data_IF_423574418043
#
_entry.id   IF_423574418043
#
_cell.length_a   1.000
_cell.length_b   1.000
_cell.length_c   1.000
_cell.angle_alpha   90.00
_cell.angle_beta   90.00
_cell.angle_gamma   90.00
#
_symmetry.space_group_name_H-M   'P 1'
#
loop_
_entity.id
_entity.type
_entity.pdbx_description
1 polymer ?
#
# COMPACT_ATOMS: atom_id res chain seq x y z
N UNK A 1 -18.49 3.70 -21.63
CA UNK A 1 -18.25 4.15 -20.24
C UNK A 1 -18.33 2.43 -19.16
N UNK A 2 -17.63 2.60 -18.25
CA UNK A 2 -17.40 1.76 -17.25
C UNK A 2 -18.59 2.65 -16.00
N UNK A 3 -19.19 1.44 -15.55
CA UNK A 3 -20.21 1.87 -14.55
C UNK A 3 -19.09 2.11 -13.06
N UNK A 4 -19.83 3.08 -12.07
CA UNK A 4 -18.76 3.19 -11.34
C UNK A 4 -19.05 2.01 -10.62
N UNK A 5 -17.77 1.89 -10.11
CA UNK A 5 -17.28 0.30 -9.49
C UNK A 5 -18.21 0.40 -7.87
N UNK A 6 -18.65 -0.81 -7.87
CA UNK A 6 -19.05 -0.83 -6.28
C UNK A 6 -18.21 -0.43 -5.37
N UNK A 7 -18.81 -0.18 -4.12
CA UNK A 7 -17.69 0.39 -3.39
C UNK A 7 -17.28 -0.77 -2.47
N UNK A 8 -15.72 -0.45 -1.64
CA UNK A 8 -15.59 -1.64 -1.04
C UNK A 8 -15.29 -0.92 0.38
N UNK A 9 -15.24 -2.01 0.99
CA UNK A 9 -15.11 -1.60 2.81
C UNK A 9 -13.72 -2.03 3.37
N UNK A 10 -12.85 -0.58 4.04
CA UNK A 10 -11.77 -0.89 4.38
C UNK A 10 -11.78 -1.19 5.94
N UNK A 11 -11.46 -2.47 6.08
CA UNK A 11 -11.77 -3.08 7.49
C UNK A 11 -10.22 -2.30 8.35
N UNK A 12 -9.15 -2.48 7.61
CA UNK A 12 -8.08 -1.70 8.30
C UNK A 12 -6.97 -1.11 7.38
N UNK A 13 -6.17 -0.30 8.31
CA UNK A 13 -4.98 -0.11 6.59
C UNK A 13 -3.98 0.91 8.10
N UNK A 14 -2.81 0.97 7.27
CA UNK A 14 -1.51 1.74 8.36
C UNK A 14 -0.58 2.34 6.88
N UNK A 15 0.17 3.35 7.54
CA UNK A 15 0.92 4.04 6.86
C UNK A 15 2.26 3.34 7.83
N UNK A 16 3.01 3.27 6.90
CA UNK A 16 4.44 2.47 7.33
C UNK A 16 5.94 3.33 6.47
N UNK A 17 6.12 4.11 7.38
CA UNK A 17 6.80 5.65 6.37
C UNK A 17 8.12 5.97 7.25
N UNK A 18 8.96 4.95 7.33
CA UNK A 18 10.19 5.30 8.16
C UNK A 18 10.91 6.57 7.86
N UNK A 19 11.20 7.63 9.39
CA UNK A 19 11.55 9.01 9.46
C UNK A 19 10.90 9.63 8.68
N UNK A 20 9.44 10.05 8.47
CA UNK A 20 8.74 10.58 8.10
C UNK A 20 7.39 10.93 9.57
N UNK A 21 7.59 12.00 9.52
CA UNK A 21 6.58 12.84 10.97
C UNK A 21 5.15 12.94 10.37
N UNK A 22 4.73 11.81 9.89
CA UNK A 22 2.98 11.81 9.44
C UNK A 22 2.18 12.82 9.91
N UNK A 23 2.07 13.39 11.58
CA UNK A 23 1.35 13.25 12.44
C UNK A 23 1.46 14.72 12.84
N UNK A 24 2.44 15.35 12.54
CA UNK A 24 2.59 16.54 12.66
C UNK A 24 2.63 17.48 11.54
N UNK A 25 3.10 16.59 10.22
CA UNK A 25 2.48 16.90 8.52
C UNK A 25 1.42 17.27 8.79
N UNK A 26 0.58 16.37 8.75
CA UNK A 26 -0.75 16.62 8.90
C UNK A 26 -1.66 17.48 9.70
N UNK A 27 -1.35 17.49 10.63
CA UNK A 27 -1.70 18.58 12.05
C UNK A 27 -1.06 20.33 11.15
N UNK A 28 -0.21 20.13 10.37
CA UNK A 28 0.36 21.80 10.21
C UNK A 28 -0.78 21.26 8.59
N UNK A 29 -0.71 20.82 7.88
CA UNK A 29 -1.23 21.02 6.39
C UNK A 29 -2.72 20.79 6.36
N UNK A 30 -3.54 19.79 7.02
CA UNK A 30 -4.75 19.61 6.53
C UNK A 30 -5.75 19.46 8.15
N UNK A 31 -5.46 19.26 9.34
CA UNK A 31 -5.70 20.18 10.27
C UNK A 31 -5.42 18.84 11.79
N UNK A 32 -5.65 19.40 13.25
CA UNK A 32 -5.14 18.28 13.87
C UNK A 32 -5.72 16.88 13.66
N UNK A 33 -4.97 15.69 14.03
CA UNK A 33 -5.61 14.62 14.14
C UNK A 33 -6.36 14.69 15.06
N UNK A 34 -7.32 13.93 15.56
CA UNK A 34 -8.05 13.51 16.51
C UNK A 34 -7.99 12.02 17.11
N UNK A 35 -7.56 11.17 16.26
CA UNK A 35 -6.87 9.92 16.42
C UNK A 35 -5.56 9.72 16.53
N UNK A 36 -5.13 8.73 17.40
CA UNK A 36 -3.62 8.68 17.69
C UNK A 36 -3.04 7.39 16.99
N UNK A 37 -3.33 7.65 15.68
CA UNK A 37 -2.79 6.78 14.45
C UNK A 37 -1.25 7.17 13.99
N UNK A 38 -0.61 8.72 14.39
CA UNK A 38 0.38 8.94 14.35
C UNK A 38 1.38 8.73 15.28
N UNK A 39 1.08 8.26 16.34
CA UNK A 39 1.88 8.14 17.59
C UNK A 39 2.98 7.76 17.71
N UNK A 40 2.77 5.99 16.65
CA UNK A 40 4.30 4.95 16.50
C UNK A 40 4.68 5.77 15.21
N UNK A 41 6.34 6.31 15.70
CA UNK A 41 7.00 6.05 14.46
C UNK A 41 7.41 4.49 13.64
N UNK A 42 7.22 4.66 12.40
CA UNK A 42 7.64 3.44 11.90
C UNK A 42 8.67 3.26 11.62
N UNK A 43 9.07 1.50 11.62
CA UNK A 43 10.55 1.14 12.25
C UNK A 43 10.94 1.32 10.76
N UNK A 44 12.54 1.40 10.46
CA UNK A 44 13.17 1.14 9.26
C UNK A 44 13.16 -0.37 8.71
N UNK A 45 13.46 -0.53 7.41
CA UNK A 45 13.37 -2.19 7.45
C UNK A 45 14.74 -3.14 8.25
N UNK A 46 15.60 -2.50 8.48
CA UNK A 46 16.86 -3.00 9.30
C UNK A 46 16.23 -3.23 10.83
N UNK A 47 15.29 -2.51 11.12
CA UNK A 47 14.57 -2.92 12.66
C UNK A 47 13.26 -3.20 12.30
N UNK A 48 13.19 -4.09 11.37
CA UNK A 48 11.13 -4.62 11.20
C UNK A 48 10.90 -5.74 12.42
N UNK A 49 12.53 -6.17 12.75
CA UNK A 49 12.50 -7.31 13.92
C UNK A 49 12.31 -6.94 15.13
N UNK A 50 11.80 -5.36 15.39
CA UNK A 50 11.10 -4.83 16.51
C UNK A 50 9.73 -4.95 16.30
N UNK A 51 8.70 -5.22 15.30
CA UNK A 51 7.54 -5.11 15.47
C UNK A 51 6.86 -6.62 14.65
N UNK A 52 8.07 -7.29 14.39
CA UNK A 52 7.75 -8.84 13.45
C UNK A 52 8.52 -9.67 14.33
N UNK A 53 9.18 -9.66 15.21
CA UNK A 53 10.35 -10.45 15.40
C UNK A 53 10.98 -11.42 14.50
N UNK A 54 11.79 -11.92 14.77
CA UNK A 54 13.40 -11.95 13.87
C UNK A 54 12.67 -13.31 13.39
N UNK A 55 12.03 -14.10 13.59
CA UNK A 55 11.51 -15.35 12.37
C UNK A 55 11.23 -15.70 11.36
N UNK A 56 12.14 -15.53 10.32
CA UNK A 56 11.41 -15.64 9.01
C UNK A 56 11.63 -14.39 8.26
N UNK A 57 13.09 -13.21 8.60
CA UNK A 57 13.20 -12.27 7.92
C UNK A 57 14.69 -12.12 7.48
N UNK A 58 15.27 -13.65 7.76
CA UNK A 58 16.66 -13.52 6.55
C UNK A 58 16.38 -13.74 5.96
N UNK A 59 17.19 -12.91 4.78
CA UNK A 59 17.49 -12.94 3.75
C UNK A 59 16.02 -12.34 2.95
N UNK A 60 15.38 -11.52 3.71
CA UNK A 60 14.31 -10.58 2.90
C UNK A 60 14.82 -9.40 2.70
N UNK A 61 14.28 -8.90 1.63
CA UNK A 61 14.41 -7.57 1.62
C UNK A 61 13.98 -6.27 2.16
N UNK A 62 14.48 -5.20 1.71
CA UNK A 62 14.04 -3.86 2.64
C UNK A 62 12.44 -3.63 2.32
N UNK A 63 12.31 -3.54 1.03
CA UNK A 63 10.65 -3.92 0.54
C UNK A 63 10.04 -4.69 0.89
N UNK A 64 10.34 -6.16 1.13
CA UNK A 64 9.79 -7.11 1.94
C UNK A 64 8.91 -6.71 3.19
N UNK A 65 10.37 -6.26 4.07
CA UNK A 65 9.83 -6.08 5.27
C UNK A 65 9.64 -5.25 5.75
N UNK A 66 9.17 -3.89 5.08
CA UNK A 66 8.44 -2.84 5.28
C UNK A 66 6.83 -3.23 4.77
N UNK A 67 6.80 -3.88 3.78
CA UNK A 67 5.21 -4.77 3.62
C UNK A 67 4.82 -5.40 4.83
N UNK A 68 5.92 -6.66 5.58
CA UNK A 68 5.44 -7.12 6.55
C UNK A 68 4.93 -6.59 7.55
N UNK A 69 5.62 -5.17 7.67
CA UNK A 69 5.58 -4.05 8.70
C UNK A 69 4.16 -3.67 8.45
N UNK A 70 3.56 -2.85 7.58
CA UNK A 70 2.57 -1.84 6.82
C UNK A 70 1.34 -3.21 7.32
N UNK A 71 1.87 -4.49 6.90
CA UNK A 71 0.42 -5.80 6.74
C UNK A 71 0.56 -5.71 8.44
N UNK A 72 1.42 -5.98 9.38
CA UNK A 72 0.76 -6.07 10.64
C UNK A 72 0.33 -5.14 11.15
N UNK A 73 0.79 -3.97 10.65
CA UNK A 73 -0.11 -2.70 11.48
C UNK A 73 -1.55 -2.47 10.70
N UNK A 74 -1.95 -2.89 10.00
CA UNK A 74 -3.35 -2.49 9.29
C UNK A 74 -3.99 -3.86 9.86
N UNK A 75 -3.45 -5.08 10.37
CA UNK A 75 -4.30 -6.23 10.86
C UNK A 75 -4.40 -5.85 12.46
N UNK A 76 -3.89 -4.99 13.28
CA UNK A 76 -4.26 -4.46 14.50
C UNK A 76 -3.04 -5.14 15.66
N UNK A 77 -2.29 -6.50 15.01
CA UNK A 77 -1.36 -7.09 16.02
C UNK A 77 -0.42 -6.14 16.09
N UNK A 78 0.32 -6.91 17.57
CA UNK A 78 0.76 -6.14 19.02
C UNK A 78 2.41 -6.57 18.42
N UNK A 79 3.43 -5.88 18.66
CA UNK A 79 4.65 -6.50 18.32
C UNK A 79 5.06 -7.51 18.46
N UNK A 80 5.55 -8.17 17.64
CA UNK A 80 5.74 -9.60 17.91
C UNK A 80 4.84 -10.31 17.57
N UNK A 81 3.37 -10.52 18.03
CA UNK A 81 2.46 -11.11 17.54
C UNK A 81 2.85 -11.96 16.77
N UNK A 82 1.63 -12.93 16.57
CA UNK A 82 2.11 -13.46 15.14
C UNK A 82 0.42 -14.30 15.05
N UNK A 83 0.07 -14.38 13.34
CA UNK A 83 -0.88 -14.56 13.37
C UNK A 83 -1.79 -15.81 14.29
N UNK A 84 -2.73 -16.22 14.55
CA UNK A 84 -3.29 -17.24 15.10
C UNK A 84 -4.22 -17.91 14.73
N UNK A 85 -4.58 -17.43 13.58
CA UNK A 85 -5.72 -17.80 12.38
C UNK A 85 -5.57 -18.49 11.70
N UNK A 86 -6.37 -19.75 11.16
CA UNK A 86 -5.48 -20.97 10.01
C UNK A 86 -5.28 -20.07 8.39
N UNK A 87 -4.47 -21.02 8.02
CA UNK A 87 -4.37 -20.57 6.26
C UNK A 87 -5.88 -20.09 5.87
N UNK A 88 -6.47 -19.40 5.45
CA UNK A 88 -7.22 -18.57 4.28
C UNK A 88 -7.19 -18.92 3.16
N UNK A 89 -7.89 -19.83 2.15
CA UNK A 89 -7.99 -19.76 1.02
C UNK A 89 -9.13 -18.44 -0.14
N UNK A 90 -10.15 -17.22 1.30
CA UNK A 90 -10.15 -16.66 1.14
C UNK A 90 -10.03 -15.26 0.45
N UNK A 91 -8.48 -14.71 1.35
CA UNK A 91 -8.09 -13.34 1.33
C UNK A 91 -6.60 -13.61 0.24
N UNK A 92 -6.84 -12.41 -0.06
CA UNK A 92 -6.24 -12.61 -1.23
C UNK A 92 -4.75 -11.39 -1.35
N UNK A 93 -3.49 -11.09 -1.76
CA UNK A 93 -2.45 -10.48 -1.39
C UNK A 93 -2.38 -9.62 -2.55
N UNK A 94 -2.85 -8.27 -2.58
CA UNK A 94 -2.12 -7.26 -4.12
C UNK A 94 -0.96 -6.71 -3.73
N UNK A 95 -0.19 -6.50 -4.24
CA UNK A 95 1.27 -5.26 -3.97
C UNK A 95 1.48 -4.55 -5.05
N UNK A 96 1.23 -3.07 -4.92
CA UNK A 96 1.83 -2.23 -5.76
C UNK A 96 2.91 -2.04 -5.52
N UNK A 97 4.19 -2.55 -6.43
CA UNK A 97 5.37 -1.78 -6.08
C UNK A 97 6.44 -2.37 -7.58
N UNK A 98 6.85 -1.18 -7.83
CA UNK A 98 7.74 -1.21 -9.25
C UNK A 98 9.39 -1.73 -9.21
N UNK A 99 9.74 -1.45 -7.80
CA UNK A 99 11.26 -2.00 -7.75
C UNK A 99 11.43 -2.55 -6.44
N UNK A 100 10.48 -3.33 -6.19
CA UNK A 100 10.49 -4.20 -4.64
C UNK A 100 11.73 -5.23 -4.77
N UNK A 101 12.10 -5.90 -5.73
CA UNK A 101 12.96 -6.51 -5.59
C UNK A 101 14.56 -6.02 -6.36
N UNK A 102 14.51 -5.44 -7.07
CA UNK A 102 15.65 -5.08 -8.17
C UNK A 102 16.57 -4.56 -7.94
N UNK A 103 17.27 -4.53 -6.65
CA UNK A 103 18.54 -4.60 -5.58
C UNK A 103 19.44 -6.22 -6.04
N UNK A 104 18.25 -7.00 -5.89
CA UNK A 104 18.94 -8.42 -5.97
C UNK A 104 18.97 -8.60 -7.12
N UNK A 105 17.71 -8.50 -7.89
CA UNK A 105 18.18 -8.76 -9.47
C UNK A 105 18.77 -8.34 -10.18
N UNK A 106 19.70 -6.82 -10.04
CA UNK A 106 21.15 -6.43 -10.47
C UNK A 106 22.14 -7.00 -9.56
N UNK A 107 21.75 -7.86 -8.73
CA UNK A 107 23.02 -8.14 -7.65
C UNK A 107 23.62 -9.35 -8.39
N UNK A 108 22.06 -10.20 -8.59
CA UNK A 108 22.46 -11.49 -9.21
C UNK A 108 22.61 -11.46 -11.04
N UNK A 109 21.93 -10.43 -11.54
CA UNK A 109 22.32 -10.29 -12.85
C UNK A 109 23.96 -9.74 -13.01
N UNK A 110 24.65 -9.06 -12.33
CA UNK A 110 26.02 -9.11 -11.95
C UNK A 110 27.12 -10.30 -11.81
N UNK A 111 26.44 -11.18 -10.40
CA UNK A 111 27.13 -11.75 -10.36
C UNK A 111 26.96 -13.04 -11.78
N UNK A 112 25.73 -13.27 -12.22
CA UNK A 112 26.01 -13.96 -13.43
C UNK A 112 27.25 -13.95 -14.75
N UNK A 113 27.34 -12.41 -14.47
CA UNK A 113 27.78 -12.21 -15.81
C UNK A 113 29.30 -12.05 -15.63
N UNK A 114 29.81 -11.60 -14.28
CA UNK A 114 30.96 -11.86 -14.09
C UNK A 114 31.87 -13.34 -13.50
N UNK A 115 30.90 -14.56 -13.30
CA UNK A 115 31.18 -15.90 -12.74
C UNK A 115 30.41 -16.63 -12.83
N UNK A 116 29.46 -16.03 -14.05
CA UNK A 116 28.20 -17.55 -14.18
C UNK A 116 27.67 -18.12 -13.07
N UNK A 117 26.47 -18.68 -13.60
CA UNK A 117 25.31 -18.80 -12.59
C UNK A 117 25.06 -19.60 -11.49
N UNK A 118 26.39 -20.47 -11.97
CA UNK A 118 26.63 -21.13 -10.41
C UNK A 118 27.08 -20.27 -9.40
N UNK A 119 27.94 -19.50 -9.24
CA UNK A 119 28.48 -18.35 -8.33
C UNK A 119 27.02 -17.85 -7.32
N UNK A 120 26.17 -18.09 -8.22
CA UNK A 120 24.58 -17.45 -7.53
C UNK A 120 24.28 -18.16 -6.71
N UNK A 121 23.93 -17.18 -5.18
CA UNK A 121 23.65 -17.71 -3.96
C UNK A 121 22.35 -18.77 -4.64
N UNK A 122 21.70 -19.34 -3.66
CA UNK A 122 20.52 -20.71 -4.19
C UNK A 122 19.87 -19.37 -2.57
N UNK A 123 20.42 -19.08 -1.87
CA UNK A 123 19.29 -17.95 -1.50
C UNK A 123 18.66 -17.00 -1.34
N UNK A 124 19.48 -16.10 -2.78
CA UNK A 124 18.75 -15.15 -3.51
C UNK A 124 17.83 -15.65 -4.59
N UNK A 125 17.80 -17.26 -4.96
CA UNK A 125 16.82 -17.83 -6.07
C UNK A 125 15.29 -16.80 -6.09
N UNK A 126 15.11 -17.64 -4.24
CA UNK A 126 13.28 -16.95 -4.31
C UNK A 126 13.07 -15.28 -4.54
N UNK A 127 14.16 -14.77 -4.47
CA UNK A 127 13.68 -13.18 -3.84
C UNK A 127 13.92 -12.63 -5.86
N UNK A 128 14.71 -13.02 -6.98
CA UNK A 128 14.78 -12.60 -8.11
C UNK A 128 13.13 -12.32 -8.52
N UNK A 129 11.90 -13.87 -7.94
CA UNK A 129 10.91 -13.72 -8.64
C UNK A 129 10.33 -12.18 -8.38
N UNK A 130 9.40 -11.78 -9.26
CA UNK A 130 8.65 -10.34 -9.24
C UNK A 130 7.58 -10.22 -8.58
N UNK A 131 7.34 -11.63 -8.13
CA UNK A 131 5.96 -11.64 -7.33
C UNK A 131 6.40 -12.14 -5.39
N UNK A 132 7.68 -11.60 -5.30
CA UNK A 132 8.32 -12.30 -3.92
C UNK A 132 7.49 -11.32 -2.77
N UNK A 133 7.41 -10.24 -2.80
CA UNK A 133 6.88 -9.23 -1.82
C UNK A 133 5.36 -9.98 -1.43
N UNK A 134 4.95 -10.17 -2.42
CA UNK A 134 3.10 -10.97 -2.54
C UNK A 134 3.11 -12.41 -1.54
N UNK A 135 4.16 -12.88 -2.26
CA UNK A 135 4.43 -14.68 -1.82
C UNK A 135 4.75 -14.24 -0.37
N UNK A 136 5.72 -13.54 0.14
CA UNK A 136 5.73 -13.50 1.50
C UNK A 136 5.26 -13.10 2.51
N UNK A 137 4.37 -11.99 1.70
CA UNK A 137 3.31 -11.18 2.97
C UNK A 137 2.33 -12.34 2.64
N UNK A 138 1.74 -13.21 1.97
CA UNK A 138 0.85 -14.36 1.99
C UNK A 138 1.18 -15.33 2.93
N UNK A 139 2.35 -16.06 2.54
CA UNK A 139 3.01 -16.73 3.23
C UNK A 139 2.85 -16.19 4.95
N UNK A 140 3.27 -15.08 5.16
CA UNK A 140 3.64 -14.92 6.82
C UNK A 140 2.53 -15.07 7.49
N UNK A 141 1.25 -14.23 6.88
CA UNK A 141 0.24 -13.93 7.38
C UNK A 141 -0.80 -15.44 7.02
N UNK A 142 -0.54 -16.18 6.94
CA UNK A 142 -1.62 -17.73 6.25
C UNK A 142 -2.76 -17.34 5.70
N UNK A 143 -2.37 -16.27 4.12
CA UNK A 143 -3.02 -16.00 3.08
C UNK A 143 -3.43 -16.91 1.90
N UNK A 144 -4.07 -17.76 1.12
CA UNK A 144 -4.02 -18.81 0.89
C UNK A 144 -4.79 -18.69 -0.64
N UNK A 145 -5.36 -17.03 -0.83
CA UNK A 145 -5.79 -16.43 -1.76
C UNK A 145 -5.03 -16.22 -2.71
N UNK A 146 -5.93 -16.01 -3.86
CA UNK A 146 -4.87 -14.71 -5.24
C UNK A 146 -3.01 -13.94 -4.60
N UNK A 147 -2.38 -14.22 -5.20
CA UNK A 147 -1.41 -13.49 -4.66
C UNK A 147 -0.68 -12.83 -5.86
N UNK A 148 -0.61 -10.94 -5.95
CA UNK A 148 -0.10 -10.34 -7.37
C UNK A 148 0.80 -9.41 -7.40
N UNK A 149 1.63 -8.97 -7.84
CA UNK A 149 2.20 -7.67 -7.91
C UNK A 149 1.94 -7.29 -8.76
N UNK A 150 1.79 -5.71 -8.57
CA UNK A 150 0.90 -4.74 -9.97
C UNK A 150 2.28 -3.77 -9.89
N UNK A 151 2.53 -3.79 -11.13
CA UNK A 151 4.25 -2.73 -11.81
C UNK A 151 3.99 -1.84 -12.57
N UNK A 152 3.22 -0.99 -12.83
CA UNK A 152 2.23 -0.06 -13.44
C UNK A 152 2.68 1.50 -13.60
N UNK A 153 3.87 1.31 -13.02
CA UNK A 153 5.00 2.88 -12.76
C UNK A 153 3.99 3.08 -11.95
N UNK A 154 3.55 5.17 -11.87
CA UNK A 154 3.67 5.42 -10.64
C UNK A 154 1.84 5.41 -10.31
N UNK A 155 1.24 4.84 -11.10
CA UNK A 155 -0.09 4.60 -11.20
C UNK A 155 -0.99 3.09 -10.44
N UNK A 156 0.51 2.11 -9.82
CA UNK A 156 0.41 1.20 -9.66
C UNK A 156 -0.61 0.57 -8.47
N UNK A 157 -0.55 1.57 -7.33
CA UNK A 157 -1.58 1.54 -6.26
C UNK A 157 -2.68 1.79 -6.76
N UNK A 158 -3.54 2.66 -7.47
CA UNK A 158 -4.76 2.91 -7.78
C UNK A 158 -5.26 1.39 -8.66
N UNK A 159 -4.00 0.88 -9.94
CA UNK A 159 -4.55 0.00 -10.37
C UNK A 159 -4.59 -1.31 -9.51
N UNK A 160 -3.88 -1.28 -8.21
CA UNK A 160 -4.05 -2.59 -7.49
C UNK A 160 -5.51 -2.75 -6.89
N UNK A 161 -6.05 -1.46 -6.35
CA UNK A 161 -7.21 -0.87 -6.12
C UNK A 161 -8.57 -1.75 -7.29
N UNK A 162 -8.44 -1.46 -8.09
CA UNK A 162 -9.21 -1.48 -9.28
C UNK A 162 -9.13 -3.08 -9.58
N UNK A 163 -7.76 -3.76 -9.10
CA UNK A 163 -7.83 -5.08 -9.41
C UNK A 163 -8.42 -5.77 -7.78
N UNK A 164 -8.15 -4.86 -6.90
CA UNK A 164 -9.31 -5.55 -5.55
C UNK A 164 -10.20 -5.71 -5.60
N UNK A 165 -11.05 -4.69 -6.58
CA UNK A 165 -12.40 -4.68 -6.76
C UNK A 165 -13.08 -5.69 -7.48
N UNK A 166 -11.98 -5.86 -8.32
CA UNK A 166 -12.57 -6.99 -9.02
C UNK A 166 -12.65 -8.35 -8.73
N UNK A 167 -11.43 -8.84 -8.07
CA UNK A 167 -11.34 -10.25 -7.08
C UNK A 167 -12.28 -10.25 -6.34
N UNK A 168 -12.80 -9.22 -5.61
CA UNK A 168 -13.94 -9.08 -4.78
C UNK A 168 -15.81 -9.37 -5.17
N UNK A 169 -15.72 -8.56 -6.63
CA UNK A 169 -17.01 -8.54 -7.44
C UNK A 169 -17.11 -10.17 -8.01
N UNK A 170 -16.04 -10.36 -8.16
CA UNK A 170 -15.78 -12.03 -8.93
C UNK A 170 -15.61 -12.90 -8.35
N UNK A 171 -15.98 -13.01 -6.67
CA UNK A 171 -15.81 -13.82 -5.74
C UNK A 171 -14.57 -14.83 -5.78
N UNK A 172 -13.81 -14.04 -6.16
CA UNK A 172 -12.62 -14.74 -6.25
C UNK A 172 -11.77 -14.71 -4.62
N UNK A 173 -12.34 -13.57 -4.02
CA UNK A 173 -11.47 -13.52 -2.84
C UNK A 173 -12.56 -13.09 -1.90
N UNK A 174 -12.80 -12.91 -0.39
CA UNK A 174 -13.80 -12.70 0.14
C UNK A 174 -13.09 -10.92 0.70
N UNK A 175 -11.82 -11.07 1.07
CA UNK A 175 -10.57 -10.25 1.75
C UNK A 175 -9.61 -10.17 0.75
N UNK A 176 -9.21 -8.54 0.81
CA UNK A 176 -8.13 -8.53 -0.33
C UNK A 176 -7.23 -7.46 0.74
N UNK A 177 -6.32 -7.82 1.13
CA UNK A 177 -4.59 -6.98 1.33
C UNK A 177 -4.04 -6.56 0.43
N UNK A 178 -4.46 -5.01 0.27
CA UNK A 178 -3.71 -4.26 -0.51
C UNK A 178 -2.42 -3.91 0.16
N UNK A 179 -1.65 -4.09 -0.43
CA UNK A 179 -0.16 -3.37 0.11
C UNK A 179 0.38 -2.29 -1.08
N UNK A 180 1.04 -1.41 -0.77
CA UNK A 180 2.20 -0.50 -1.63
C UNK A 180 3.26 -0.40 -1.18
N UNK A 181 4.48 -1.00 -1.61
CA UNK A 181 5.70 -0.34 -0.97
C UNK A 181 6.78 -0.31 -1.84
N UNK A 182 7.58 0.63 -1.71
CA UNK A 182 8.88 1.14 -2.22
C UNK A 182 10.21 0.89 -1.66
N UNK A 183 11.58 0.36 -2.08
CA UNK A 183 12.79 0.53 -1.27
C UNK A 183 12.94 1.84 -1.73
N UNK A 184 14.03 2.28 -1.10
CA UNK A 184 15.00 3.18 -1.53
C UNK A 184 16.22 3.30 -1.69
N UNK A 185 16.72 1.98 -1.85
CA UNK A 185 18.23 1.61 -1.95
C UNK A 185 18.74 1.84 -3.25
N UNK A 186 20.34 1.99 -3.84
CA UNK A 186 21.14 2.78 -4.16
C UNK A 186 20.74 2.09 -6.14
N UNK A 187 19.85 0.88 -6.17
CA UNK A 187 19.88 0.54 -7.27
C UNK A 187 18.44 0.73 -7.78
N UNK A 188 17.46 1.12 -7.14
CA UNK A 188 16.19 1.32 -6.83
C UNK A 188 15.68 2.82 -6.67
N UNK A 189 16.92 3.61 -6.26
CA UNK A 189 17.04 5.05 -6.58
C UNK A 189 17.68 5.44 -7.87
N UNK A 190 18.37 4.90 -8.37
CA UNK A 190 19.11 4.99 -9.52
C UNK A 190 18.18 4.74 -11.00
N UNK A 191 17.34 3.73 -10.53
CA UNK A 191 16.23 3.61 -11.91
C UNK A 191 15.11 4.24 -11.44
N UNK A 192 14.65 4.90 -10.75
CA UNK A 192 13.91 5.76 -10.47
C UNK A 192 14.44 7.51 -10.84
N UNK A 193 15.30 7.41 -10.89
CA UNK A 193 16.38 8.95 -11.09
C UNK A 193 16.48 8.58 -12.48
N UNK A 194 16.24 7.53 -13.39
CA UNK A 194 16.99 7.45 -14.71
C UNK A 194 15.41 8.17 -15.35
N UNK A 195 14.32 8.22 -14.96
CA UNK A 195 12.89 8.80 -15.51
C UNK A 195 13.17 10.18 -14.88
N UNK A 196 13.74 11.04 -14.27
CA UNK A 196 14.00 12.36 -14.14
C UNK A 196 13.22 12.60 -13.26
N UNK A 197 12.76 11.90 -12.41
CA UNK A 197 11.76 12.38 -11.42
C UNK A 197 11.67 14.02 -10.77
N UNK A 198 10.67 14.46 -10.23
CA UNK A 198 10.53 15.77 -9.62
C UNK A 198 11.40 15.71 -8.15
N UNK A 199 10.80 14.60 -7.40
CA UNK A 199 11.33 14.44 -6.25
C UNK A 199 11.47 12.96 -5.96
N UNK A 200 12.90 13.04 -4.70
CA UNK A 200 13.60 11.68 -4.34
C UNK A 200 12.62 10.63 -4.20
N UNK A 201 13.17 9.08 -4.61
CA UNK A 201 12.09 8.17 -4.48
C UNK A 201 12.81 7.98 -2.68
N UNK A 202 11.52 7.53 -2.24
CA UNK A 202 11.27 7.06 -0.51
C UNK A 202 11.09 5.85 -0.31
N UNK A 203 11.84 4.83 0.46
CA UNK A 203 11.33 3.74 1.60
C UNK A 203 10.20 4.04 2.26
N UNK A 204 9.33 3.13 2.12
CA UNK A 204 7.78 3.22 2.66
C UNK A 204 6.72 2.11 2.32
N UNK A 205 5.98 1.92 2.97
CA UNK A 205 5.08 1.16 2.59
C UNK A 205 3.69 1.22 3.28
N UNK A 206 2.34 1.35 2.79
CA UNK A 206 1.22 1.08 3.25
C UNK A 206 0.08 0.27 3.08
N UNK A 207 -0.44 0.06 3.84
CA UNK A 207 -1.87 -1.37 3.56
C UNK A 207 -3.17 -0.96 3.92
N UNK A 208 -4.12 -1.57 2.93
CA UNK A 208 -5.25 -1.57 3.00
C UNK A 208 -5.70 -3.02 3.09
N UNK A 209 -6.84 -3.28 3.86
CA UNK A 209 -7.72 -4.39 4.08
C UNK A 209 -8.98 -4.15 3.73
N UNK A 210 -9.55 -4.66 2.64
CA UNK A 210 -10.63 -4.31 2.38
C UNK A 210 -11.82 -5.61 1.60
N UNK A 211 -12.63 -5.52 1.94
CA UNK A 211 -13.69 -6.39 1.79
C UNK A 211 -14.81 -5.91 0.56
N UNK A 212 -15.75 -7.05 0.48
CA UNK A 212 -16.77 -6.51 -0.61
C UNK A 212 -17.90 -5.58 0.42
N UNK A 213 -18.53 -4.36 -0.15
CA UNK A 213 -19.62 -3.55 0.72
C UNK A 213 -20.44 -4.32 0.63
N UNK A 214 -20.96 -4.39 2.25
CA UNK A 214 -22.09 -5.17 2.67
C UNK A 214 -22.47 -3.91 3.28
N UNK A 215 -24.19 -3.56 3.33
CA UNK A 215 -25.21 -2.45 4.20
C UNK A 215 -24.96 -2.82 5.91
N UNK A 216 -23.89 -3.59 6.18
CA UNK A 216 -24.17 -3.62 7.66
C UNK A 216 -22.97 -4.57 8.05
N UNK A 217 -21.76 -4.03 6.99
CA UNK A 217 -20.08 -4.04 7.79
C UNK A 217 -19.95 -3.66 8.69
N UNK A 218 -18.59 -4.36 9.27
CA UNK A 218 -17.84 -3.78 10.27
C UNK A 218 -16.65 -2.83 10.11
N UNK A 219 -16.14 -2.49 8.60
CA UNK A 219 -15.79 -1.79 8.57
C UNK A 219 -15.96 -0.44 9.00
N UNK A 220 -14.36 0.29 9.15
CA UNK A 220 -14.70 1.82 9.10
C UNK A 220 -14.74 2.87 8.00
N UNK A 221 -14.41 2.23 6.79
CA UNK A 221 -14.01 3.42 6.05
C UNK A 221 -14.71 2.95 4.44
N UNK A 222 -15.30 3.55 3.62
CA UNK A 222 -15.83 3.07 1.89
C UNK A 222 -14.75 3.85 1.27
N UNK A 223 -14.48 2.85 0.07
CA UNK A 223 -13.11 3.02 -0.92
C UNK A 223 -13.77 2.83 -2.22
N UNK A 224 -14.20 4.25 -2.91
CA UNK A 224 -14.65 4.14 -4.13
C UNK A 224 -13.37 4.27 -4.94
N UNK A 225 -13.67 3.50 -6.59
CA UNK A 225 -12.75 4.08 -7.23
C UNK A 225 -14.00 5.40 -8.19
N UNK A 226 -13.14 6.46 -8.86
CA UNK A 226 -14.28 7.62 -9.57
C UNK A 226 -13.17 7.08 -10.89
N UNK A 227 -14.34 7.34 -11.96
CA UNK A 227 -13.59 8.02 -13.28
C UNK A 227 -12.94 8.64 -13.67
N UNK A 228 -11.80 8.84 -13.86
CA UNK A 228 -10.34 9.87 -13.78
C UNK A 228 -11.64 10.85 -14.70
N UNK A 229 -10.92 11.97 -14.33
CA UNK A 229 -11.24 13.08 -15.08
C UNK A 229 -13.18 13.65 -15.60
N UNK A 230 -13.96 12.78 -14.26
CA UNK A 230 -15.04 12.88 -14.42
C UNK A 230 -14.90 13.74 -13.09
N UNK A 231 -16.56 14.57 -12.58
CA UNK A 231 -16.52 14.78 -11.37
C UNK A 231 -16.99 14.30 -10.59
N UNK A 232 -16.78 14.44 -9.06
CA UNK A 232 -16.67 13.78 -8.04
C UNK A 232 -18.15 13.67 -7.84
N UNK A 233 -18.43 12.29 -7.31
CA UNK A 233 -19.61 12.11 -7.01
C UNK A 233 -20.25 12.76 -5.69
N UNK A 234 -19.47 12.96 -5.00
CA UNK A 234 -19.54 13.63 -3.58
C UNK A 234 -18.94 14.55 -3.25
N UNK A 235 -19.20 15.77 -2.93
CA UNK A 235 -18.30 16.92 -2.82
C UNK A 235 -17.02 16.65 -1.68
N UNK A 236 -16.00 16.65 -2.48
CA UNK A 236 -14.77 16.31 -1.79
C UNK A 236 -14.67 17.78 -0.48
N UNK A 237 -13.90 17.11 0.44
CA UNK A 237 -13.39 18.38 1.79
C UNK A 237 -12.09 18.47 1.16
N UNK A 238 -11.36 17.55 0.98
CA UNK A 238 -9.90 17.16 1.70
C UNK A 238 -9.58 16.65 0.72
N UNK A 239 -8.35 16.78 -0.28
CA UNK A 239 -8.21 15.93 -1.72
C UNK A 239 -6.58 15.44 -1.27
N UNK A 240 -6.42 14.16 -1.37
CA UNK A 240 -4.87 13.80 -1.21
C UNK A 240 -4.47 13.78 -2.52
N UNK A 241 -2.93 14.20 -2.59
CA UNK A 241 -2.57 14.02 -3.79
C UNK A 241 -2.21 15.48 -4.79
N UNK A 242 -1.89 15.57 -6.36
CA UNK A 242 -1.82 16.97 -6.40
C UNK A 242 -3.20 17.70 -6.97
N UNK A 243 -3.00 18.81 -6.69
CA UNK A 243 -3.98 19.65 -6.54
C UNK A 243 -4.76 19.70 -5.34
N UNK A 244 -4.33 19.40 -4.08
CA UNK A 244 -4.57 19.53 -2.95
C UNK A 244 -3.56 19.44 -2.29
N UNK A 245 -3.34 18.38 -0.54
CA UNK A 245 -2.77 17.90 0.00
C UNK A 245 -1.21 17.26 -0.57
N UNK A 246 -0.73 17.42 -1.11
CA UNK A 246 0.22 17.04 -1.81
C UNK A 246 1.75 15.96 -1.07
N UNK A 247 1.72 14.79 -0.46
CA UNK A 247 2.46 14.61 0.49
C UNK A 247 4.06 14.35 0.17
N UNK A 248 4.27 14.31 -1.55
CA UNK A 248 5.24 14.01 -2.13
C UNK A 248 6.44 15.24 -2.31
N UNK A 249 6.18 15.62 -2.21
CA UNK A 249 6.98 17.65 -2.03
C UNK A 249 7.50 17.41 -0.48
N UNK A 250 7.36 17.15 0.57
CA UNK A 250 7.12 17.09 1.79
C UNK A 250 7.84 15.59 2.10
N UNK A 251 7.32 14.88 1.57
CA UNK A 251 8.06 13.25 1.93
C UNK A 251 8.82 12.34 1.23
N UNK A 252 8.58 12.62 -0.05
CA UNK A 252 9.52 12.44 -1.32
C UNK A 252 8.37 11.24 -1.73
N UNK A 253 8.77 10.55 -2.76
CA UNK A 253 7.72 9.79 -3.65
C UNK A 253 7.79 8.41 -3.21
N UNK A 254 7.41 7.83 -3.51
CA UNK A 254 7.03 6.38 -2.74
C UNK A 254 6.53 5.39 -4.08
N UNK A 255 6.60 6.29 -4.93
CA UNK A 255 6.57 5.69 -6.43
C UNK A 255 5.00 5.13 -6.65
N UNK A 256 5.49 3.93 -7.46
CA UNK A 256 4.42 3.12 -7.31
C UNK A 256 3.23 2.60 -6.24
N UNK A 257 3.77 2.71 -5.10
CA UNK A 257 3.31 2.62 -3.48
C UNK A 257 1.99 3.78 -3.24
N UNK A 258 2.35 4.94 -4.25
CA UNK A 258 2.45 6.31 -3.41
C UNK A 258 0.26 6.64 -3.78
N UNK A 259 0.12 5.13 -4.71
CA UNK A 259 -1.85 5.45 -4.41
C UNK A 259 -2.07 4.99 -3.20
N UNK A 260 -1.08 3.48 -2.75
CA UNK A 260 -1.87 3.11 -1.68
C UNK A 260 -1.44 4.02 -0.34
N UNK A 261 -0.71 5.01 0.11
CA UNK A 261 0.13 5.71 0.46
C UNK A 261 -1.38 6.76 0.53
N UNK A 262 -1.73 7.26 -0.37
CA UNK A 262 -2.94 8.67 -0.46
C UNK A 262 -4.19 7.49 -0.06
N UNK A 263 -4.44 6.20 -0.36
CA UNK A 263 -6.02 5.60 -0.20
C UNK A 263 -5.57 5.62 1.34
N UNK A 264 -4.38 5.11 2.04
CA UNK A 264 -4.16 4.83 3.78
C UNK A 264 -4.24 6.35 4.81
N UNK A 265 -4.28 6.91 4.13
CA UNK A 265 -4.13 8.22 4.88
C UNK A 265 -5.00 9.06 4.29
N UNK A 266 -6.13 9.15 3.53
CA UNK A 266 -7.56 9.19 3.36
C UNK A 266 -8.60 8.32 3.95
N UNK A 267 -8.10 7.20 4.59
CA UNK A 267 -8.58 6.48 5.40
C UNK A 267 -8.88 6.62 6.69
N UNK A 268 -7.54 7.02 7.01
CA UNK A 268 -7.37 8.02 8.01
C UNK A 268 -7.82 9.27 8.47
N UNK A 269 -8.14 10.13 7.62
CA UNK A 269 -8.65 11.48 7.63
C UNK A 269 -10.35 11.62 7.19
N UNK A 270 -10.85 10.27 6.77
CA UNK A 270 -12.19 10.25 6.92
C UNK A 270 -13.04 9.56 7.57
N UNK A 271 -11.85 8.82 8.61
CA UNK A 271 -12.43 8.18 9.94
C UNK A 271 -12.36 8.98 10.74
N UNK A 272 -11.60 10.18 11.08
CA UNK A 272 -10.93 10.86 12.32
C UNK A 272 -12.04 11.85 12.38
N UNK A 273 -12.94 12.31 11.26
CA UNK A 273 -13.86 13.26 11.31
C UNK A 273 -15.02 12.74 11.00
N UNK A 274 -15.97 12.88 11.14
CA UNK A 274 -17.64 11.86 10.88
C UNK A 274 -17.60 12.60 9.95
N UNK A 275 -18.29 12.20 8.65
CA UNK A 275 -18.98 12.95 7.44
C UNK A 275 -17.56 13.31 6.84
N UNK A 276 -16.48 13.42 6.89
CA UNK A 276 -15.20 13.91 5.85
C UNK A 276 -15.27 12.57 4.78
N UNK A 277 -15.63 13.48 3.40
CA UNK A 277 -15.05 12.51 2.21
C UNK A 277 -13.51 12.95 1.93
N UNK A 278 -12.82 12.24 1.49
CA UNK A 278 -11.32 12.23 1.17
C UNK A 278 -11.29 12.06 -0.43
N UNK A 279 -10.89 12.92 -1.09
CA UNK A 279 -10.63 12.35 -2.83
C UNK A 279 -8.82 11.72 -2.55
N UNK A 280 -8.52 11.01 -3.37
CA UNK A 280 -7.35 10.80 -4.04
C UNK A 280 -7.42 10.43 -5.43
N UNK A 281 -5.93 11.15 -5.71
CA UNK A 281 -5.67 11.09 -6.95
C UNK A 281 -4.00 10.86 -7.17
N UNK A 282 -3.99 9.82 -7.78
CA UNK A 282 -2.53 9.34 -8.00
C UNK A 282 -2.05 9.50 -9.94
N UNK A 283 -1.22 10.09 -9.81
CA UNK A 283 -0.29 10.68 -11.10
C UNK A 283 0.42 9.23 -11.80
N UNK A 284 -0.22 8.51 -13.07
CA UNK A 284 -0.14 7.63 -13.11
C UNK A 284 1.16 8.17 -14.59
N UNK A 285 1.48 8.02 -15.06
CA UNK A 285 2.57 7.83 -16.78
C UNK A 285 1.79 8.30 -17.50
N UNK A 286 0.28 7.54 -17.81
CA UNK A 286 -0.94 7.59 -18.87
C UNK A 286 -1.86 7.97 -18.46
N UNK A 287 -1.84 8.76 -17.31
CA UNK A 287 -3.01 9.90 -16.72
C UNK A 287 -3.34 9.79 -15.25
N UNK A 288 -4.85 10.40 -14.80
CA UNK A 288 -5.23 10.45 -13.65
C UNK A 288 -5.17 9.18 -13.35
N UNK A 289 -5.23 8.80 -11.87
CA UNK A 289 -6.38 7.69 -11.41
C UNK A 289 -7.18 8.58 -9.67
N UNK A 290 -8.07 8.25 -9.77
CA UNK A 290 -8.95 8.64 -8.62
C UNK A 290 -9.61 7.66 -8.05
N UNK A 291 -9.67 8.28 -6.89
CA UNK A 291 -10.55 7.44 -5.43
C UNK A 291 -11.18 8.44 -4.56
N UNK A 292 -12.14 7.75 -3.95
CA UNK A 292 -13.45 8.21 -3.16
C UNK A 292 -12.87 7.65 -1.99
N UNK A 293 -13.07 8.10 -0.58
CA UNK A 293 -12.67 7.43 1.01
C UNK A 293 -13.84 8.47 1.75
N UNK A 294 -14.47 7.52 2.21
CA UNK A 294 -15.32 7.84 2.91
C UNK A 294 -15.55 7.48 4.62
N UNK A 295 -16.27 8.02 5.86
CA UNK A 295 -16.49 7.17 7.09
C UNK A 295 -17.76 6.34 6.50
N UNK A 296 -18.00 4.95 7.05
CA UNK A 296 -18.87 4.50 6.50
C UNK A 296 -20.50 5.01 7.09
N UNK A 297 -20.56 5.90 8.18
CA UNK A 297 -21.77 6.65 8.54
C UNK A 297 -22.14 7.54 7.79
N UNK A 298 -21.13 8.40 7.26
CA UNK A 298 -21.68 9.07 5.90
C UNK A 298 -22.72 8.48 4.88
N UNK A 299 -22.40 7.11 4.80
CA UNK A 299 -23.08 6.58 3.72
C UNK A 299 -25.00 6.55 4.21
N UNK A 300 -25.42 6.22 5.66
CA UNK A 300 -26.63 5.86 6.08
C UNK A 300 -27.40 6.79 6.04
N UNK A 301 -27.22 8.27 5.79
CA UNK A 301 -28.18 9.10 5.74
C UNK A 301 -28.64 9.77 4.19
N UNK A 302 -28.35 9.20 3.33
CA UNK A 302 -28.88 9.41 2.07
C UNK A 302 -29.88 8.39 1.85
N UNK A 303 -31.38 8.60 2.27
CA UNK A 303 -32.53 7.76 1.18
C UNK A 303 -33.59 9.39 1.71
#
# INVERSE_FOLDING_TARGET
MNAPGQPLLATGWSLHLPGVPVGATIAEHVGQPRGGWAREAAVPADQAATLLGRRGLLYKEPATRLALCAVHRALGLAPGQRPDWPVTSDTAVIVASNLGNVETVARVARTVAAEGGVAVSVLDAPNVSSNVVASVVALRFGFGGPNVMVCSGAGAGLDALALAGLLLRAQRAERVVLVGVEPADEVAAALHGAGTPAYPLRAGAACLVLEAWRSHGSGRARVELVPSGGPWPRPVRVLVGRGGFDPVPLWGSCYGAQGVVGLALAAHLAVDEAHRVVGVRDDGEDGWRTALVSSVECGARSL
#
